data_IF_074034018360
#
_entry.id   IF_074034018360
#
_cell.length_a   1.000
_cell.length_b   1.000
_cell.length_c   1.000
_cell.angle_alpha   90.00
_cell.angle_beta   90.00
_cell.angle_gamma   90.00
#
_symmetry.space_group_name_H-M   'P 1'
#
loop_
_entity.id
_entity.type
_entity.pdbx_description
1 polymer ?
#
# COMPACT_ATOMS: atom_id res chain seq x y z
N UNK A 1 -15.25 -27.71 -16.65
CA UNK A 1 -16.10 -27.29 -15.20
C UNK A 1 -15.72 -27.91 -13.76
N UNK A 2 -14.25 -29.12 -13.76
CA UNK A 2 -14.67 -29.91 -12.74
C UNK A 2 -13.56 -29.84 -11.63
N UNK A 3 -12.00 -29.34 -12.35
CA UNK A 3 -10.89 -28.93 -11.63
C UNK A 3 -11.07 -27.72 -11.16
N UNK A 4 -11.60 -26.64 -11.48
CA UNK A 4 -12.35 -25.25 -10.85
C UNK A 4 -12.83 -25.16 -9.39
N UNK A 5 -13.98 -26.33 -9.22
CA UNK A 5 -14.81 -26.74 -8.35
C UNK A 5 -13.25 -27.25 -6.97
N UNK A 6 -12.77 -28.10 -7.55
CA UNK A 6 -11.81 -29.23 -6.36
C UNK A 6 -10.90 -28.16 -6.27
N UNK A 7 -9.80 -27.11 -6.69
CA UNK A 7 -8.84 -25.75 -6.72
C UNK A 7 -9.76 -24.56 -5.74
N UNK A 8 -10.55 -24.34 -5.72
CA UNK A 8 -11.54 -23.74 -5.34
C UNK A 8 -12.07 -24.16 -3.78
N UNK A 9 -11.83 -25.51 -3.59
CA UNK A 9 -12.03 -26.15 -2.44
C UNK A 9 -11.05 -26.21 -1.58
N UNK A 10 -9.72 -26.19 -1.85
CA UNK A 10 -8.64 -26.33 -1.73
C UNK A 10 -7.29 -25.38 -1.15
N UNK A 11 -7.92 -24.39 -1.40
CA UNK A 11 -7.43 -23.17 -1.12
C UNK A 11 -7.94 -22.73 0.08
N UNK A 12 -7.92 -22.99 1.73
CA UNK A 12 -8.50 -22.86 2.72
C UNK A 12 -8.09 -21.23 2.60
N UNK A 13 -9.24 -20.33 2.77
CA UNK A 13 -9.31 -18.89 2.39
C UNK A 13 -8.66 -18.32 3.86
N UNK A 14 -8.66 -19.10 4.87
CA UNK A 14 -8.20 -18.66 6.06
C UNK A 14 -6.62 -18.67 6.43
N UNK A 15 -5.63 -19.73 5.96
CA UNK A 15 -4.39 -19.49 5.72
C UNK A 15 -3.77 -18.04 5.02
N UNK A 16 -4.51 -17.98 4.04
CA UNK A 16 -4.09 -17.08 3.35
C UNK A 16 -4.51 -15.57 3.63
N UNK A 17 -5.40 -15.70 4.04
CA UNK A 17 -6.14 -14.55 4.87
C UNK A 17 -5.20 -14.05 6.02
N UNK A 18 -4.71 -14.87 7.33
CA UNK A 18 -4.09 -15.13 8.06
C UNK A 18 -2.20 -14.79 7.58
N UNK A 19 -1.75 -15.42 6.21
CA UNK A 19 -0.43 -15.34 5.71
C UNK A 19 -0.26 -13.29 5.27
N UNK A 20 -1.94 -13.52 4.38
CA UNK A 20 -1.96 -11.87 4.25
C UNK A 20 -1.56 -10.59 5.37
N UNK A 21 -2.60 -11.06 6.66
CA UNK A 21 -2.51 -9.82 7.39
C UNK A 21 -1.45 -10.05 8.42
N UNK A 22 -0.37 -11.11 8.56
CA UNK A 22 0.63 -10.83 8.97
C UNK A 22 1.74 -10.28 8.31
N UNK A 23 1.44 -9.96 6.48
CA UNK A 23 2.30 -9.32 6.09
C UNK A 23 2.15 -7.80 5.94
N UNK A 24 0.73 -7.66 6.21
CA UNK A 24 0.16 -6.13 6.13
C UNK A 24 0.47 -5.75 7.23
N UNK A 25 0.64 -6.33 8.73
CA UNK A 25 1.19 -6.07 9.74
C UNK A 25 2.64 -5.77 10.13
N UNK A 26 3.25 -6.25 9.58
CA UNK A 26 4.94 -6.17 9.65
C UNK A 26 4.79 -5.50 8.35
N UNK A 27 4.44 -4.67 7.49
CA UNK A 27 4.59 -3.43 6.48
C UNK A 27 4.22 -2.56 7.36
N UNK A 28 2.83 -2.82 8.29
CA UNK A 28 2.47 -1.34 9.17
C UNK A 28 3.71 -0.38 10.26
N UNK A 29 4.38 -2.30 11.02
CA UNK A 29 5.60 -1.64 11.85
C UNK A 29 6.60 -1.34 11.24
N UNK A 30 7.12 -1.68 9.81
CA UNK A 30 8.46 -1.46 9.07
C UNK A 30 8.17 0.06 8.89
N UNK A 31 6.47 0.18 7.80
CA UNK A 31 6.62 2.43 7.35
C UNK A 31 6.83 3.12 8.36
N UNK A 32 6.08 2.54 9.78
CA UNK A 32 6.71 3.17 10.94
C UNK A 32 8.27 3.94 11.31
N UNK A 33 8.64 2.78 11.40
CA UNK A 33 10.13 2.50 11.84
C UNK A 33 10.88 2.91 10.89
N UNK A 34 10.95 3.38 9.23
CA UNK A 34 11.23 3.74 8.49
C UNK A 34 10.72 5.51 8.22
N UNK A 35 9.91 5.97 8.86
CA UNK A 35 9.66 7.00 8.91
C UNK A 35 10.30 7.89 10.20
N UNK A 36 10.85 7.16 11.47
CA UNK A 36 11.55 7.25 12.20
C UNK A 36 12.61 7.44 11.81
N UNK A 37 13.37 6.96 11.39
CA UNK A 37 14.76 6.98 11.03
C UNK A 37 15.13 7.49 10.07
N UNK A 38 14.71 8.98 10.19
CA UNK A 38 15.29 10.08 9.31
C UNK A 38 16.23 10.12 9.42
N UNK A 39 17.20 10.70 8.07
CA UNK A 39 18.70 11.43 8.35
C UNK A 39 20.05 10.24 7.90
N UNK A 40 19.70 8.95 8.22
CA UNK A 40 21.02 8.38 8.61
C UNK A 40 21.11 7.77 7.08
N UNK A 41 21.47 8.38 5.83
CA UNK A 41 21.67 7.47 4.67
C UNK A 41 22.91 8.12 4.36
N UNK A 42 24.11 7.24 4.02
CA UNK A 42 25.30 7.66 3.66
C UNK A 42 25.16 7.88 2.24
N UNK A 43 25.93 8.54 2.11
CA UNK A 43 26.08 9.77 0.88
C UNK A 43 26.67 8.67 -0.60
N UNK A 44 26.75 7.65 -0.59
CA UNK A 44 27.30 6.90 -1.23
C UNK A 44 26.24 5.47 -2.02
N UNK A 45 25.98 5.75 -3.09
CA UNK A 45 25.02 4.46 -3.48
C UNK A 45 25.98 3.37 -4.05
N UNK A 46 26.59 1.86 -3.42
CA UNK A 46 26.83 1.00 -4.04
C UNK A 46 26.47 1.14 -5.79
N UNK A 47 27.43 1.58 -6.51
CA UNK A 47 27.25 1.22 -8.06
C UNK A 47 26.83 -0.45 -8.24
N UNK A 48 25.74 -0.70 -8.92
CA UNK A 48 25.37 -2.01 -9.03
C UNK A 48 25.46 -2.19 -10.30
N UNK A 49 27.08 -2.67 -10.56
CA UNK A 49 26.76 -3.55 -12.14
C UNK A 49 25.87 -4.54 -12.56
N UNK A 50 24.98 -5.21 -11.95
CA UNK A 50 23.62 -5.55 -12.13
C UNK A 50 22.61 -5.14 -11.95
N UNK A 51 22.48 -3.32 -11.88
CA UNK A 51 21.00 -2.92 -11.31
C UNK A 51 19.98 -3.52 -12.69
N UNK A 52 20.07 -3.87 -13.62
CA UNK A 52 19.07 -4.31 -14.93
C UNK A 52 18.90 -5.74 -14.18
N UNK A 53 19.69 -6.99 -13.52
CA UNK A 53 19.54 -8.07 -12.92
C UNK A 53 18.90 -8.04 -12.23
N UNK A 54 19.24 -7.06 -11.39
CA UNK A 54 18.28 -6.99 -9.40
C UNK A 54 16.73 -6.40 -10.17
N UNK A 55 16.31 -5.59 -11.35
CA UNK A 55 15.51 -4.91 -11.72
C UNK A 55 14.94 -6.23 -12.16
N UNK A 56 15.52 -6.57 -13.38
CA UNK A 56 14.57 -7.79 -13.97
C UNK A 56 14.54 -9.12 -12.74
N UNK A 57 15.28 -9.20 -12.08
CA UNK A 57 15.05 -10.64 -11.10
C UNK A 57 13.71 -10.30 -10.17
N UNK A 58 13.65 -8.77 -9.71
CA UNK A 58 12.76 -8.42 -8.95
C UNK A 58 11.18 -8.40 -9.12
N UNK A 59 11.73 -8.34 -10.80
CA UNK A 59 10.23 -7.78 -11.95
C UNK A 59 9.95 -9.45 -11.95
N UNK A 60 10.69 -10.31 -12.18
CA UNK A 60 10.36 -11.72 -12.54
C UNK A 60 9.56 -12.38 -11.52
N UNK A 61 10.42 -11.93 -10.29
CA UNK A 61 9.93 -12.63 -8.44
C UNK A 61 8.58 -12.31 -8.45
N UNK A 62 8.08 -10.78 -9.12
CA UNK A 62 7.03 -10.54 -8.56
C UNK A 62 5.79 -10.48 -9.68
N UNK A 63 6.02 -10.81 -10.56
CA UNK A 63 5.56 -11.03 -12.14
C UNK A 63 5.28 -13.20 -11.84
N UNK A 64 5.92 -13.88 -11.18
CA UNK A 64 5.92 -15.28 -10.87
C UNK A 64 5.16 -15.13 -9.64
N UNK A 65 5.10 -14.51 -8.60
CA UNK A 65 4.13 -14.26 -7.42
C UNK A 65 2.36 -14.17 -7.56
N UNK A 66 2.01 -14.05 -9.15
CA UNK A 66 1.03 -14.10 -9.21
C UNK A 66 0.70 -15.20 -9.95
N UNK A 67 -0.04 -16.28 -9.97
CA UNK A 67 -0.49 -17.12 -10.73
C UNK A 67 -1.50 -17.23 -11.77
N UNK A 68 -2.33 -16.01 -11.55
CA UNK A 68 -3.91 -15.99 -11.68
C UNK A 68 -3.40 -16.08 -13.21
N UNK A 69 -2.27 -15.39 -13.93
CA UNK A 69 -2.34 -15.22 -15.02
C UNK A 69 -2.73 -16.43 -15.81
N UNK A 70 -2.02 -17.16 -15.46
CA UNK A 70 -2.36 -18.82 -16.25
C UNK A 70 -3.86 -19.25 -16.11
N UNK A 71 -4.46 -18.97 -15.39
CA UNK A 71 -6.11 -19.12 -14.85
C UNK A 71 -6.91 -18.26 -15.65
N UNK A 72 -6.98 -17.12 -16.19
CA UNK A 72 -7.15 -16.25 -16.70
C UNK A 72 -7.01 -16.64 -18.56
N UNK A 73 -6.05 -16.82 -18.72
CA UNK A 73 -5.11 -17.62 -20.25
C UNK A 73 -6.50 -18.69 -20.50
N UNK A 74 -6.72 -19.63 -19.34
CA UNK A 74 -7.49 -20.89 -19.92
C UNK A 74 -9.11 -20.70 -19.72
N UNK A 75 -9.63 -19.10 -18.90
CA UNK A 75 -11.12 -18.96 -18.65
C UNK A 75 -11.12 -18.20 -20.26
N UNK A 76 -10.58 -17.26 -20.94
CA UNK A 76 -10.89 -16.41 -21.70
C UNK A 76 -10.82 -17.08 -23.20
N UNK A 77 -10.56 -18.26 -23.25
CA UNK A 77 -10.74 -18.79 -24.42
C UNK A 77 -12.53 -19.10 -24.92
N UNK A 78 -13.49 -18.10 -24.35
CA UNK A 78 -14.53 -17.96 -25.13
C UNK A 78 -15.20 -16.69 -25.39
N UNK A 79 -15.05 -16.65 -26.34
CA UNK A 79 -15.28 -14.88 -27.28
C UNK A 79 -15.27 -13.83 -27.00
N UNK A 80 -14.08 -12.76 -28.02
CA UNK A 80 -14.00 -11.55 -27.48
C UNK A 80 -12.92 -10.86 -27.04
N UNK A 81 -12.02 -12.15 -26.12
CA UNK A 81 -10.50 -11.82 -26.04
C UNK A 81 -9.77 -10.51 -25.98
N UNK A 82 -10.26 -10.19 -26.95
CA UNK A 82 -9.03 -8.97 -27.84
C UNK A 82 -9.58 -8.16 -27.11
N UNK A 83 -10.91 -7.62 -26.76
CA UNK A 83 -11.49 -6.29 -26.65
C UNK A 83 -11.13 -6.22 -25.34
N UNK A 84 -11.15 -7.74 -24.55
CA UNK A 84 -10.83 -7.43 -22.98
C UNK A 84 -9.63 -6.89 -22.87
N UNK A 85 -8.74 -7.46 -23.71
CA UNK A 85 -7.12 -7.85 -23.92
C UNK A 85 -6.99 -6.30 -23.77
N UNK A 86 -7.13 -5.33 -24.92
CA UNK A 86 -7.11 -3.97 -25.07
C UNK A 86 -7.62 -3.53 -23.90
N UNK A 87 -9.19 -3.43 -23.50
CA UNK A 87 -9.59 -2.76 -22.57
C UNK A 87 -9.18 -2.49 -21.26
N UNK A 88 -8.41 -3.63 -21.04
CA UNK A 88 -7.99 -3.85 -19.55
C UNK A 88 -6.57 -3.22 -19.66
N UNK A 89 -5.27 -3.69 -20.65
CA UNK A 89 -4.55 -2.84 -21.09
C UNK A 89 -4.30 -1.51 -20.60
N UNK A 90 -5.25 -0.99 -21.74
CA UNK A 90 -5.51 0.58 -21.68
C UNK A 90 -6.06 1.07 -20.17
N UNK A 91 -7.07 0.59 -19.38
CA UNK A 91 -7.30 0.40 -18.23
C UNK A 91 -6.42 0.94 -17.04
N UNK A 92 -5.39 -0.15 -17.26
CA UNK A 92 -4.09 -0.27 -16.57
C UNK A 92 -3.43 0.99 -16.26
N UNK A 93 -2.99 1.25 -17.83
CA UNK A 93 -1.97 2.41 -18.01
C UNK A 93 -2.78 3.72 -17.78
N UNK A 94 -4.12 3.67 -18.04
CA UNK A 94 -4.69 5.01 -17.53
C UNK A 94 -4.51 5.30 -16.04
N UNK A 95 -5.08 3.83 -15.17
CA UNK A 95 -4.89 3.96 -13.82
C UNK A 95 -3.82 3.93 -13.14
N UNK A 96 -2.96 3.56 -13.91
CA UNK A 96 -1.15 3.91 -13.21
C UNK A 96 -0.83 5.16 -13.52
N UNK A 97 -0.82 6.20 -14.90
CA UNK A 97 -0.75 7.35 -14.97
C UNK A 97 -1.76 8.38 -14.16
N UNK A 98 -2.92 8.24 -13.81
CA UNK A 98 -3.18 9.01 -12.99
C UNK A 98 -2.59 9.13 -11.49
N UNK A 99 -2.55 7.53 -11.13
CA UNK A 99 -1.79 7.48 -9.79
C UNK A 99 -0.49 7.94 -9.46
N UNK A 100 0.52 7.80 -10.72
CA UNK A 100 1.66 8.63 -10.67
C UNK A 100 1.35 10.24 -10.14
N UNK A 101 0.39 10.89 -11.45
CA UNK A 101 0.38 12.21 -11.68
C UNK A 101 -0.12 12.49 -10.26
N UNK A 102 -1.64 12.03 -9.40
CA UNK A 102 -1.83 12.20 -8.30
C UNK A 102 -0.82 12.18 -7.19
N UNK A 103 -0.04 11.37 -6.75
CA UNK A 103 1.23 10.88 -6.40
C UNK A 103 2.32 11.81 -6.08
N UNK A 104 2.80 12.17 -7.68
CA UNK A 104 3.80 13.55 -7.44
C UNK A 104 3.00 14.71 -7.13
N UNK A 105 1.70 15.25 -6.86
CA UNK A 105 0.70 16.44 -6.67
C UNK A 105 1.03 15.85 -5.32
N UNK A 106 0.86 14.97 -4.53
CA UNK A 106 0.36 14.85 -2.82
C UNK A 106 2.57 15.06 -2.58
N UNK A 107 2.93 14.31 -3.47
CA UNK A 107 4.50 14.61 -2.79
C UNK A 107 4.87 15.61 -2.45
N UNK A 108 4.81 16.73 -3.59
CA UNK A 108 5.15 18.03 -3.63
C UNK A 108 4.74 18.83 -2.76
N UNK A 109 3.56 18.43 -2.29
CA UNK A 109 2.51 19.47 -1.06
C UNK A 109 2.46 18.43 0.51
N UNK A 110 2.83 17.25 0.70
CA UNK A 110 3.40 16.91 1.68
C UNK A 110 4.42 16.28 2.26
N UNK A 111 5.00 16.36 2.98
CA UNK A 111 6.35 16.49 3.73
C UNK A 111 6.41 14.40 3.62
N UNK A 112 7.62 14.00 3.94
CA UNK A 112 8.24 12.80 3.48
C UNK A 112 7.44 11.57 4.77
N UNK A 113 7.44 12.37 5.93
CA UNK A 113 7.22 11.61 7.16
C UNK A 113 5.62 11.29 7.01
N UNK A 114 4.88 12.56 6.34
CA UNK A 114 3.39 12.09 6.96
C UNK A 114 3.04 10.96 5.09
N UNK A 115 3.76 11.25 4.35
CA UNK A 115 4.13 9.62 3.63
C UNK A 115 3.98 8.35 4.18
N UNK A 116 5.18 8.20 4.87
CA UNK A 116 5.27 7.14 5.45
C UNK A 116 4.32 6.74 6.60
N UNK A 117 3.58 7.83 7.29
CA UNK A 117 2.62 7.27 8.69
C UNK A 117 1.36 6.98 8.20
N UNK A 118 1.14 7.43 6.56
CA UNK A 118 0.08 7.42 5.98
C UNK A 118 -0.12 5.67 5.36
N UNK A 119 1.14 5.45 4.40
CA UNK A 119 1.52 3.82 4.53
C UNK A 119 1.27 2.96 5.71
N UNK A 120 2.08 3.11 6.46
CA UNK A 120 2.01 2.31 8.04
C UNK A 120 0.34 2.50 8.00
N UNK A 121 -0.55 3.48 8.60
CA UNK A 121 -2.06 3.25 8.82
C UNK A 121 -3.08 2.69 7.64
N UNK A 122 -2.23 2.76 6.76
CA UNK A 122 -2.82 1.99 5.25
C UNK A 122 -2.81 0.55 5.65
N UNK A 123 -1.59 0.19 6.05
CA UNK A 123 -1.03 -1.60 6.06
C UNK A 123 -1.18 -1.62 7.69
N UNK A 124 -1.93 -1.14 8.47
CA UNK A 124 -2.30 -1.37 9.59
C UNK A 124 -3.85 -1.59 9.41
N UNK A 125 -4.34 -0.75 8.55
CA UNK A 125 -6.08 -0.44 8.52
C UNK A 125 -6.53 -1.91 7.66
N UNK A 126 -5.71 -2.09 6.80
CA UNK A 126 -5.99 -3.28 5.91
C UNK A 126 -5.50 -4.72 6.64
N UNK A 127 -4.86 -4.67 7.30
CA UNK A 127 -4.04 -6.00 7.69
C UNK A 127 -4.70 -6.44 8.84
N UNK A 128 -5.82 -5.55 9.57
CA UNK A 128 -6.61 -5.58 10.85
C UNK A 128 -7.94 -6.15 10.11
N UNK A 129 -8.05 -5.28 8.81
CA UNK A 129 -9.59 -5.59 8.28
C UNK A 129 -9.85 -7.07 7.64
N UNK A 130 -8.09 -8.05 7.39
CA UNK A 130 -8.29 -8.94 6.90
C UNK A 130 -7.76 -10.14 7.92
N UNK A 131 -7.65 -9.65 9.01
CA UNK A 131 -7.74 -10.52 10.19
C UNK A 131 -8.73 -11.33 10.62
N UNK A 132 -9.52 -9.92 11.11
CA UNK A 132 -11.50 -9.69 11.57
C UNK A 132 -12.08 -10.22 10.75
N UNK A 133 -12.13 -9.93 9.57
CA UNK A 133 -12.92 -10.53 8.39
C UNK A 133 -12.59 -11.48 8.17
N UNK A 134 -11.30 -11.73 7.46
CA UNK A 134 -10.73 -13.05 6.42
C UNK A 134 -10.26 -14.65 7.50
N UNK A 135 -9.76 -14.05 8.28
CA UNK A 135 -9.46 -15.09 9.44
C UNK A 135 -10.10 -15.53 10.54
N UNK A 136 -11.11 -14.30 10.84
CA UNK A 136 -11.95 -14.69 12.35
C UNK A 136 -13.33 -14.96 12.01
N UNK A 137 -13.79 -14.06 10.52
CA UNK A 137 -15.01 -14.11 10.16
C UNK A 137 -16.41 -13.65 10.53
N UNK A 138 -15.60 -12.83 11.83
CA UNK A 138 -16.73 -11.87 12.46
C UNK A 138 -16.61 -10.03 11.94
N UNK A 139 -17.21 -10.18 11.16
CA UNK A 139 -17.63 -8.86 10.49
C UNK A 139 -17.87 -7.57 10.80
N UNK A 140 -19.04 -7.34 11.93
CA UNK A 140 -19.30 -6.81 12.83
C UNK A 140 -18.14 -6.20 13.71
N UNK A 141 -16.99 -7.05 13.89
CA UNK A 141 -16.01 -6.77 14.61
C UNK A 141 -14.88 -5.75 13.92
N UNK A 142 -14.63 -6.65 12.62
CA UNK A 142 -13.86 -6.20 11.62
C UNK A 142 -14.13 -4.67 11.12
N UNK A 143 -15.37 -4.26 10.92
CA UNK A 143 -16.18 -2.92 10.64
C UNK A 143 -15.68 -1.66 11.55
N UNK A 144 -15.93 -2.21 12.98
CA UNK A 144 -15.59 -1.73 13.98
C UNK A 144 -14.73 -1.31 14.37
N UNK A 145 -13.95 -2.47 14.74
CA UNK A 145 -12.39 -1.89 14.40
C UNK A 145 -11.49 -1.15 13.80
N UNK A 146 -11.76 -1.37 12.31
CA UNK A 146 -11.23 -0.42 10.69
C UNK A 146 -12.27 1.10 11.11
N UNK A 147 -13.22 0.74 11.21
CA UNK A 147 -13.77 2.49 11.47
C UNK A 147 -13.20 3.14 12.85
N UNK A 148 -12.96 1.90 13.80
CA UNK A 148 -12.09 3.13 14.72
C UNK A 148 -10.64 3.73 14.22
N UNK A 149 -10.11 2.76 13.66
CA UNK A 149 -8.72 2.99 13.40
C UNK A 149 -8.63 4.77 12.46
N UNK A 150 -9.62 4.22 11.52
CA UNK A 150 -10.04 5.06 10.57
C UNK A 150 -10.24 6.71 10.65
N UNK A 151 -11.37 6.93 12.30
CA UNK A 151 -11.28 7.91 12.63
C UNK A 151 -9.90 8.44 13.49
N UNK A 152 -9.64 7.63 14.56
CA UNK A 152 -8.28 8.03 14.82
C UNK A 152 -6.96 8.32 14.08
N UNK A 153 -7.10 7.66 13.01
CA UNK A 153 -5.99 8.03 11.77
C UNK A 153 -6.84 9.64 11.25
N UNK A 154 -7.65 10.09 11.06
CA UNK A 154 -8.43 11.26 10.52
C UNK A 154 -7.86 12.30 11.41
N UNK A 155 -8.33 11.83 12.93
CA UNK A 155 -7.89 12.67 14.53
C UNK A 155 -6.59 12.80 14.26
N UNK A 156 -5.52 12.54 13.94
CA UNK A 156 -3.92 12.31 13.96
C UNK A 156 -3.67 13.28 12.93
N UNK A 157 -3.68 12.88 11.71
CA UNK A 157 -3.60 13.51 10.50
C UNK A 157 -3.97 15.40 10.97
N UNK A 158 -5.16 15.35 11.06
CA UNK A 158 -6.11 16.79 11.36
C UNK A 158 -5.09 17.48 12.70
N UNK A 159 -4.75 16.99 13.54
CA UNK A 159 -4.35 17.81 14.72
C UNK A 159 -2.40 17.69 14.02
N UNK A 160 -1.94 16.59 13.16
CA UNK A 160 -0.61 16.82 12.86
C UNK A 160 -0.52 18.11 11.85
N UNK A 161 -1.28 18.66 11.20
CA UNK A 161 -1.49 19.80 10.18
C UNK A 161 -2.08 20.73 10.90
N UNK A 162 -2.52 21.21 12.04
CA UNK A 162 -2.99 21.99 12.97
C UNK A 162 -1.65 22.42 13.68
N UNK A 163 -0.80 21.51 14.53
CA UNK A 163 0.46 21.74 15.22
C UNK A 163 1.60 22.35 13.93
N UNK A 164 1.69 21.77 12.68
CA UNK A 164 2.45 22.45 12.20
C UNK A 164 2.35 24.12 11.73
N UNK A 165 1.00 24.18 11.71
CA UNK A 165 0.31 25.80 11.16
C UNK A 165 1.13 26.55 12.83
N UNK A 166 0.25 26.18 14.31
CA UNK A 166 0.95 26.52 15.36
C UNK A 166 2.61 27.24 15.26
N UNK A 167 3.33 25.63 15.44
CA UNK A 167 4.64 25.60 15.22
C UNK A 167 5.17 26.81 14.00
N UNK A 168 4.73 27.12 13.01
CA UNK A 168 4.93 28.13 11.96
C UNK A 168 4.87 29.35 12.46
N UNK A 169 3.76 29.79 12.81
CA UNK A 169 3.17 31.11 13.49
C UNK A 169 4.34 31.27 15.18
N UNK A 170 4.63 30.36 16.00
CA UNK A 170 5.24 30.51 16.97
C UNK A 170 6.73 31.14 16.60
N UNK A 171 7.46 30.73 15.52
CA UNK A 171 8.63 31.02 15.10
C UNK A 171 8.44 32.98 14.00
N UNK A 172 7.43 32.87 13.52
CA UNK A 172 6.97 34.60 13.06
C UNK A 172 6.88 35.23 14.32
N UNK A 173 7.00 35.19 15.57
CA UNK A 173 6.50 35.73 16.24
C UNK A 173 8.24 36.33 17.17
N UNK A 174 8.63 35.14 17.21
CA UNK A 174 10.35 35.20 17.88
C UNK A 174 11.01 36.17 17.06
N UNK A 175 10.84 36.17 15.31
CA UNK A 175 11.54 36.63 14.49
C UNK A 175 11.26 38.65 14.90
N UNK A 176 9.86 38.75 15.37
CA UNK A 176 9.48 40.15 15.24
C UNK A 176 9.61 41.24 16.52
N UNK A 177 10.89 40.73 17.18
CA UNK A 177 10.98 40.93 18.27
C UNK A 177 13.06 41.28 18.25
N UNK A 178 13.00 42.74 17.48
CA UNK A 178 14.39 43.23 17.62
C UNK A 178 14.72 43.36 19.31
N UNK A 179 15.68 43.01 19.66
CA UNK A 179 16.55 43.87 20.90
C UNK A 179 17.08 44.71 21.22
#
# INVERSE_FOLDING_TARGET
>A
MAIGHFLGATLPARPIAFAGAIAFLLFAVWAWREGAAGDDKPANPPHPRFALLTVVSSFVLAELSDKTTLATVTLASDHDWVGVWVGSTLGMILADGLAIGAGLLLHQRLPEQLLHVLAGLLFLLFGLWMLFDGAFGWRSVAIGVTAAVAIVAAAGVTAQTLRRRRNASALATRSAQPG
#
